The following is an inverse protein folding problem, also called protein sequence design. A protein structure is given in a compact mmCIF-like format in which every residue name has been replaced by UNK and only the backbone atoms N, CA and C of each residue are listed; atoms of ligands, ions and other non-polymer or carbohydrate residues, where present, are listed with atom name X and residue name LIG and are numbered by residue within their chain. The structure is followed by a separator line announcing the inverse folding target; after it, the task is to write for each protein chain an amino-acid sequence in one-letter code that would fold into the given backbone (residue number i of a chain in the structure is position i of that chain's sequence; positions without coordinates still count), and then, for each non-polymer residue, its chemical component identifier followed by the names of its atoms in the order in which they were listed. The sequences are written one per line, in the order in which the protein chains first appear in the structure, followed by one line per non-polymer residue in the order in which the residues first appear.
data_IF_613910842069
#
_entry.id   IF_613910842069
#
_cell.length_a   1.000
_cell.length_b   1.000
_cell.length_c   1.000
_cell.angle_alpha   90.00
_cell.angle_beta   90.00
_cell.angle_gamma   90.00
#
_symmetry.space_group_name_H-M   'P 1'
#
loop_
_entity.id
_entity.type
_entity.pdbx_description
1 polymer ?
#
# COMPACT_ATOMS: atom_id res chain seq x y z
N UNK A 1 -12.08 -10.03 -13.48
CA UNK A 1 -13.19 -9.99 -12.71
C UNK A 1 -14.50 -10.18 -13.52
N UNK A 2 -14.70 -9.50 -14.92
CA UNK A 2 -15.91 -9.63 -15.85
C UNK A 2 -16.51 -11.39 -16.00
N UNK A 3 -15.12 -11.90 -16.43
CA UNK A 3 -15.81 -13.46 -16.49
C UNK A 3 -15.86 -14.17 -14.79
N UNK A 4 -15.45 -13.69 -14.21
CA UNK A 4 -16.34 -14.35 -12.46
C UNK A 4 -17.63 -13.70 -12.32
N UNK A 5 -18.01 -12.54 -12.54
CA UNK A 5 -19.18 -12.16 -12.71
C UNK A 5 -20.07 -13.22 -13.69
N UNK A 6 -19.82 -12.93 -15.02
CA UNK A 6 -20.20 -14.18 -16.00
C UNK A 6 -20.91 -15.36 -15.38
N UNK A 7 -19.56 -16.57 -14.97
CA UNK A 7 -19.98 -16.99 -14.21
C UNK A 7 -21.01 -17.11 -12.77
N UNK A 8 -21.13 -16.03 -12.25
CA UNK A 8 -21.59 -16.00 -11.14
C UNK A 8 -23.33 -15.92 -11.67
N UNK A 9 -23.40 -15.32 -13.00
CA UNK A 9 -24.70 -14.92 -13.82
C UNK A 9 -25.50 -16.11 -14.32
N UNK A 10 -24.31 -17.24 -14.68
CA UNK A 10 -24.82 -18.45 -14.94
C UNK A 10 -24.87 -19.55 -14.43
N UNK A 11 -24.79 -19.34 -12.96
CA UNK A 11 -24.84 -20.42 -11.54
C UNK A 11 -26.24 -20.19 -11.18
N UNK A 12 -26.29 -18.69 -11.56
CA UNK A 12 -27.39 -18.31 -10.65
C UNK A 12 -28.75 -18.73 -10.99
N UNK A 13 -29.32 -19.11 -11.99
CA UNK A 13 -30.85 -19.70 -12.37
C UNK A 13 -30.40 -21.04 -12.31
N UNK A 14 -29.55 -21.56 -12.11
CA UNK A 14 -29.24 -22.96 -11.78
C UNK A 14 -29.36 -23.39 -10.31
N UNK A 15 -28.94 -23.01 -9.41
CA UNK A 15 -28.85 -22.79 -7.73
C UNK A 15 -30.22 -22.13 -7.15
N UNK A 16 -31.32 -21.29 -8.12
CA UNK A 16 -32.47 -21.05 -7.66
C UNK A 16 -33.05 -22.28 -8.06
N UNK A 17 -33.26 -23.35 -8.66
CA UNK A 17 -33.74 -24.38 -9.10
C UNK A 17 -34.23 -25.73 -7.85
N UNK A 18 -32.30 -25.73 -7.30
CA UNK A 18 -32.37 -26.53 -6.14
C UNK A 18 -32.80 -26.04 -4.75
N UNK A 19 -32.97 -26.60 -4.02
CA UNK A 19 -32.99 -26.94 -2.47
C UNK A 19 -31.74 -26.71 -1.85
N UNK A 20 -31.53 -25.67 -1.28
CA UNK A 20 -30.06 -25.43 -0.54
C UNK A 20 -29.93 -25.33 1.18
N UNK A 21 -28.46 -25.87 1.60
CA UNK A 21 -29.09 -26.23 2.86
C UNK A 21 -27.91 -24.46 3.38
N UNK A 22 -28.04 -23.58 3.07
CA UNK A 22 -27.36 -21.91 3.17
C UNK A 22 -28.00 -21.76 2.13
N UNK A 23 -28.03 -20.19 2.22
CA UNK A 23 -28.15 -19.16 1.25
C UNK A 23 -27.02 -18.76 0.61
N UNK A 24 -27.12 -18.25 -0.65
CA UNK A 24 -25.96 -18.14 -1.73
C UNK A 24 -26.41 -16.04 -2.07
N UNK A 25 -25.54 -15.77 -1.43
CA UNK A 25 -25.67 -14.31 -1.81
C UNK A 25 -24.07 -13.68 -2.85
N UNK A 26 -25.13 -13.46 -3.35
CA UNK A 26 -24.53 -12.55 -4.97
C UNK A 26 -24.04 -10.91 -4.16
N UNK A 27 -22.99 -10.71 -4.14
CA UNK A 27 -22.39 -9.15 -3.58
C UNK A 27 -22.03 -8.74 -4.99
N UNK A 28 -21.64 -7.28 -5.01
CA UNK A 28 -21.01 -6.79 -5.94
C UNK A 28 -20.45 -5.52 -5.16
N UNK A 29 -18.99 -4.97 -5.35
CA UNK A 29 -18.54 -4.00 -5.11
C UNK A 29 -18.27 -3.06 -5.81
N UNK A 30 -17.55 -1.88 -5.74
CA UNK A 30 -17.07 -0.70 -6.44
C UNK A 30 -15.88 -0.34 -6.00
N UNK A 31 -15.41 0.32 -6.77
CA UNK A 31 -13.82 1.21 -6.38
C UNK A 31 -13.30 0.68 -5.74
N UNK A 32 -12.87 -0.64 -5.77
CA UNK A 32 -11.84 -1.67 -4.96
C UNK A 32 -10.25 -1.41 -5.49
N UNK A 33 -9.65 -0.28 -6.56
CA UNK A 33 -8.62 0.03 -7.75
C UNK A 33 -8.20 1.28 -6.53
N UNK A 34 -9.26 1.89 -5.50
CA UNK A 34 -9.43 2.98 -4.78
C UNK A 34 -9.55 3.13 -3.28
N UNK A 35 -8.86 2.18 -3.06
CA UNK A 35 -9.02 1.72 -1.46
C UNK A 35 -10.19 1.02 -1.18
N UNK A 36 -10.67 0.56 -1.94
CA UNK A 36 -11.96 -0.37 -1.93
C UNK A 36 -13.43 0.22 -1.19
N UNK A 37 -13.00 0.95 -1.48
CA UNK A 37 -14.47 2.30 -0.82
C UNK A 37 -15.56 1.59 -1.04
N UNK A 38 -16.45 0.87 -1.44
CA UNK A 38 -17.58 -0.30 -1.85
C UNK A 38 -17.27 -1.38 -0.52
N UNK A 39 -16.49 -1.99 -0.28
CA UNK A 39 -16.81 -2.46 0.76
C UNK A 39 -16.82 -2.67 2.14
N UNK A 40 -16.72 -1.38 2.73
CA UNK A 40 -17.28 -1.16 3.88
C UNK A 40 -19.04 -0.50 4.02
N UNK A 41 -19.05 -0.01 2.87
CA UNK A 41 -20.74 0.07 2.48
C UNK A 41 -21.47 -1.44 2.11
N UNK A 42 -21.17 -2.44 2.00
CA UNK A 42 -21.59 -3.64 1.75
C UNK A 42 -21.09 -3.95 3.19
N UNK A 43 -20.88 -4.30 4.08
CA UNK A 43 -20.40 -5.07 4.92
C UNK A 43 -21.49 -4.59 5.86
N UNK A 44 -21.53 -2.70 6.04
CA UNK A 44 -22.52 -2.32 6.87
C UNK A 44 -24.59 -2.40 6.82
N UNK A 45 -24.31 -2.92 4.96
CA UNK A 45 -25.27 -3.12 4.70
C UNK A 45 -25.67 -4.98 5.05
N UNK A 46 -24.62 -5.65 4.94
CA UNK A 46 -24.77 -7.49 5.71
C UNK A 46 -25.38 -7.34 7.05
N UNK A 47 -24.38 -6.41 7.96
CA UNK A 47 -24.87 -6.65 9.34
C UNK A 47 -25.98 -6.19 9.74
N UNK A 48 -26.67 -5.41 8.73
CA UNK A 48 -28.01 -4.65 8.96
C UNK A 48 -29.22 -5.87 8.23
N UNK A 49 -28.51 -6.74 7.46
CA UNK A 49 -29.34 -7.88 7.05
C UNK A 49 -29.33 -9.27 7.70
N UNK A 50 -28.47 -9.05 9.07
CA UNK A 50 -28.16 -9.74 9.63
C UNK A 50 -27.57 -11.49 8.84
N UNK A 51 -26.80 -10.89 7.69
CA UNK A 51 -26.18 -11.69 7.40
C UNK A 51 -24.72 -12.06 7.89
N UNK A 52 -24.62 -12.96 8.60
CA UNK A 52 -23.34 -13.53 9.34
C UNK A 52 -23.07 -15.20 9.00
N UNK A 53 -21.85 -15.64 9.63
CA UNK A 53 -21.35 -16.85 9.34
C UNK A 53 -21.43 -17.22 7.96
N UNK A 54 -20.48 -17.19 6.90
CA UNK A 54 -20.81 -17.58 5.79
C UNK A 54 -18.69 -17.95 5.23
N UNK A 55 -19.06 -19.13 4.35
CA UNK A 55 -17.83 -19.08 2.93
C UNK A 55 -17.77 -17.60 2.58
N UNK A 56 -16.69 -16.96 2.16
CA UNK A 56 -16.94 -15.64 1.53
C UNK A 56 -15.69 -16.46 0.28
N UNK A 57 -16.60 -16.00 -0.85
CA UNK A 57 -15.76 -16.26 -2.11
C UNK A 57 -15.57 -15.06 -3.04
N UNK A 58 -13.91 -14.34 -2.89
CA UNK A 58 -13.63 -13.20 -3.50
C UNK A 58 -13.38 -13.37 -4.88
N UNK A 59 -13.67 -12.58 -6.09
CA UNK A 59 -13.84 -12.86 -7.10
C UNK A 59 -12.14 -12.25 -8.21
N UNK A 60 -11.22 -12.96 -7.44
CA UNK A 60 -10.59 -12.14 -8.11
C UNK A 60 -9.35 -13.24 -8.80
N UNK A 61 -8.19 -13.01 -9.60
CA UNK A 61 -7.56 -13.62 -10.75
C UNK A 61 -6.62 -14.22 -10.03
N UNK A 62 -6.82 -15.67 -9.74
CA UNK A 62 -6.14 -16.20 -8.89
C UNK A 62 -5.38 -17.62 -9.67
N UNK A 63 -5.58 -17.52 -10.67
CA UNK A 63 -5.23 -18.99 -11.73
C UNK A 63 -6.42 -20.36 -11.34
N UNK A 64 -7.44 -20.49 -10.76
CA UNK A 64 -7.98 -20.98 -10.78
C UNK A 64 -7.33 -22.01 -9.41
N UNK A 65 -6.76 -21.07 -8.59
CA UNK A 65 -6.17 -21.83 -7.02
C UNK A 65 -6.75 -21.18 -6.18
N UNK A 66 -6.96 -21.57 -5.21
CA UNK A 66 -7.29 -21.05 -3.63
C UNK A 66 -6.47 -20.61 -3.48
N UNK A 67 -7.09 -19.15 -2.44
CA UNK A 67 -5.60 -18.42 -2.38
C UNK A 67 -7.11 -17.75 -0.81
N UNK A 68 -5.80 -18.08 0.35
CA UNK A 68 -7.01 -18.19 1.32
C UNK A 68 -6.33 -17.08 2.30
N UNK A 69 -5.10 -16.15 1.90
CA UNK A 69 -4.05 -15.18 2.24
C UNK A 69 -3.37 -14.16 1.78
N UNK A 70 -3.88 -13.36 2.16
CA UNK A 70 -2.64 -12.12 1.84
C UNK A 70 -1.95 -11.15 2.40
N UNK A 71 -0.27 -10.51 2.55
CA UNK A 71 -0.19 -9.46 3.07
C UNK A 71 -0.89 -8.74 3.01
N UNK A 72 -0.57 -7.66 3.82
CA UNK A 72 -1.46 -6.07 3.99
C UNK A 72 -0.69 -5.43 2.70
N UNK A 73 -1.45 -4.32 2.78
CA UNK A 73 -0.89 -3.08 1.46
C UNK A 73 -0.93 -1.83 2.45
N UNK A 74 -0.09 -0.85 2.13
CA UNK A 74 -0.02 0.14 2.63
C UNK A 74 0.45 1.28 1.39
N UNK A 75 0.02 2.36 1.46
CA UNK A 75 0.78 2.95 0.13
C UNK A 75 0.55 4.49 0.70
N UNK A 76 2.09 5.34 0.12
CA UNK A 76 2.50 6.60 0.81
C UNK A 76 3.22 7.45 -0.07
N UNK A 77 2.70 8.74 0.15
CA UNK A 77 3.36 9.77 -1.19
C UNK A 77 3.72 10.41 -0.20
N UNK A 78 5.20 11.34 0.11
CA UNK A 78 6.37 11.69 1.18
C UNK A 78 6.30 13.16 0.51
N UNK A 79 6.25 13.87 0.64
CA UNK A 79 6.83 15.21 -0.21
C UNK A 79 7.75 16.33 0.52
N UNK A 80 8.51 16.38 -0.49
CA UNK A 80 10.00 17.23 0.48
C UNK A 80 9.69 19.00 -0.17
N UNK A 81 9.73 19.94 0.55
CA UNK A 81 9.59 21.43 0.50
C UNK A 81 10.81 21.90 0.71
N UNK A 82 11.40 22.02 -0.43
CA UNK A 82 12.88 22.76 -0.13
C UNK A 82 12.81 24.50 -0.25
N UNK A 83 14.10 24.93 -0.63
CA UNK A 83 14.13 26.26 -1.27
C UNK A 83 14.69 26.31 -2.79
N UNK A 84 14.29 26.58 -3.55
CA UNK A 84 14.67 27.25 -4.83
C UNK A 84 15.99 28.20 -5.45
N UNK A 85 16.96 27.61 -5.72
CA UNK A 85 18.15 28.74 -5.87
C UNK A 85 18.95 28.03 -6.98
N UNK A 86 19.75 28.73 -7.32
CA UNK A 86 21.01 28.56 -8.41
C UNK A 86 21.79 27.67 -8.33
N UNK A 87 22.65 26.82 -8.90
CA UNK A 87 22.61 25.43 -8.50
C UNK A 87 24.47 25.58 -8.50
N UNK A 88 24.94 27.16 -8.70
CA UNK A 88 26.54 27.38 -8.69
C UNK A 88 26.25 28.00 -6.67
N UNK A 89 25.39 28.33 -5.88
CA UNK A 89 25.23 28.76 -5.04
C UNK A 89 24.45 27.40 -3.97
N UNK A 90 24.88 26.35 -3.70
CA UNK A 90 24.02 25.70 -3.02
C UNK A 90 23.93 26.01 -1.64
N UNK A 91 24.12 27.21 -0.56
CA UNK A 91 24.50 27.20 0.74
C UNK A 91 23.20 28.12 0.62
N UNK A 92 22.56 28.66 -0.69
CA UNK A 92 21.37 29.63 -0.60
C UNK A 92 20.29 29.18 -1.08
N UNK A 93 19.97 27.69 -0.91
CA UNK A 93 18.81 27.12 -1.46
C UNK A 93 19.04 25.07 -0.57
N UNK A 94 17.98 24.74 -0.77
CA UNK A 94 17.50 23.30 -0.01
C UNK A 94 16.90 22.47 -1.01
N UNK A 95 17.52 21.57 -1.10
CA UNK A 95 17.28 20.69 -2.44
C UNK A 95 16.29 19.43 -1.75
N UNK A 96 14.99 19.65 -2.57
CA UNK A 96 14.06 18.77 -1.86
C UNK A 96 14.28 17.06 -2.41
N UNK A 97 15.00 16.91 -4.03
CA UNK A 97 15.34 15.97 -4.47
C UNK A 97 16.71 15.35 -3.47
N UNK A 98 17.50 15.98 -3.12
CA UNK A 98 18.75 15.58 -2.08
C UNK A 98 17.75 14.88 -1.12
N UNK A 99 17.07 15.25 -0.71
CA UNK A 99 16.32 15.19 0.44
C UNK A 99 15.18 13.92 0.47
N UNK A 100 14.62 13.65 -0.35
CA UNK A 100 13.94 12.50 -0.87
C UNK A 100 14.49 11.60 -1.15
N UNK A 101 15.76 11.75 -2.04
CA UNK A 101 16.80 10.17 -2.21
C UNK A 101 17.18 9.76 -1.00
N UNK A 102 17.87 10.90 0.05
CA UNK A 102 18.40 10.30 1.50
C UNK A 102 16.97 9.37 1.92
N UNK A 103 15.69 10.26 1.87
CA UNK A 103 14.52 9.23 2.72
C UNK A 103 14.02 8.01 1.65
N UNK A 104 15.03 7.88 0.79
CA UNK A 104 14.20 6.87 -0.09
C UNK A 104 15.66 5.94 0.01
N UNK A 105 16.69 6.27 0.22
CA UNK A 105 17.92 5.59 0.25
C UNK A 105 17.48 4.53 2.03
N UNK A 106 16.93 5.69 2.90
CA UNK A 106 16.57 5.09 4.17
C UNK A 106 15.39 4.07 4.47
N UNK A 107 14.26 4.23 3.21
CA UNK A 107 13.52 3.32 3.00
C UNK A 107 13.76 1.72 2.32
N UNK A 108 15.47 1.64 1.47
CA UNK A 108 15.84 0.78 1.02
C UNK A 108 16.88 0.01 1.95
N UNK A 109 17.66 0.72 2.82
CA UNK A 109 17.80 0.11 4.08
C UNK A 109 17.05 -0.54 5.48
N UNK A 110 15.85 -0.27 5.63
CA UNK A 110 14.89 -0.79 6.42
C UNK A 110 14.66 -2.32 6.06
N UNK A 111 14.65 -2.71 4.65
CA UNK A 111 14.45 -4.29 3.89
C UNK A 111 14.97 -5.12 4.82
N UNK A 112 16.01 -4.32 4.81
CA UNK A 112 17.09 -5.72 5.33
C UNK A 112 16.48 -5.64 6.75
N UNK A 113 16.09 -4.71 7.71
CA UNK A 113 15.46 -5.21 8.51
C UNK A 113 14.49 -5.85 9.11
N UNK A 114 13.37 -5.64 7.77
CA UNK A 114 12.00 -6.69 7.59
C UNK A 114 12.63 -8.05 7.15
N UNK A 115 13.50 -8.02 6.48
CA UNK A 115 13.71 -9.41 6.15
C UNK A 115 13.88 -10.18 7.46
N UNK A 116 15.07 -9.97 8.41
CA UNK A 116 15.47 -10.29 9.88
C UNK A 116 14.10 -10.44 10.63
N UNK A 117 13.14 -9.68 10.42
CA UNK A 117 11.44 -9.80 10.88
C UNK A 117 10.85 -10.61 10.58
N UNK A 118 11.22 -11.44 9.65
CA UNK A 118 10.11 -12.70 9.31
C UNK A 118 9.92 -13.51 10.31
N UNK A 119 8.48 -14.05 10.32
CA UNK A 119 8.14 -14.84 11.07
C UNK A 119 8.72 -16.04 10.48
N UNK A 120 8.62 -17.36 11.30
CA UNK A 120 9.54 -18.86 11.29
C UNK A 120 8.12 -19.17 10.47
N UNK A 121 7.33 -19.43 10.73
CA UNK A 121 6.27 -20.09 10.01
C UNK A 121 5.05 -19.25 9.20
N UNK A 122 5.61 -18.17 8.69
CA UNK A 122 4.92 -16.85 7.63
C UNK A 122 5.01 -17.90 6.50
N UNK A 123 3.07 -18.11 5.79
CA UNK A 123 2.96 -19.19 5.16
C UNK A 123 3.51 -18.20 3.57
N UNK A 124 3.66 -16.92 3.59
CA UNK A 124 3.44 -15.97 2.20
C UNK A 124 5.26 -16.10 1.58
N UNK A 125 5.34 -15.71 0.30
CA UNK A 125 6.59 -15.51 -0.72
C UNK A 125 6.72 -14.15 -0.76
N UNK A 126 7.59 -13.38 -0.80
CA UNK A 126 8.47 -14.07 0.54
C UNK A 126 7.54 -13.93 2.07
N UNK A 127 8.68 -15.13 2.74
CA UNK A 127 8.14 -14.51 3.83
C UNK A 127 8.42 -14.10 5.10
N UNK A 128 8.48 -12.03 4.42
CA UNK A 128 9.07 -11.35 5.41
C UNK A 128 7.96 -9.83 4.60
N UNK A 129 7.84 -9.46 5.53
CA UNK A 129 7.65 -8.01 5.02
C UNK A 129 8.18 -7.19 4.09
N UNK A 130 7.67 -6.74 2.69
CA UNK A 130 7.87 -6.19 1.95
C UNK A 130 8.10 -4.63 2.28
N UNK A 131 8.28 -3.79 1.28
CA UNK A 131 8.95 -2.28 1.24
C UNK A 131 9.35 -2.18 -0.19
N UNK A 132 8.87 -0.97 -1.02
CA UNK A 132 9.18 -0.72 -2.58
C UNK A 132 9.02 0.71 -2.44
N UNK A 133 9.94 1.33 -3.04
CA UNK A 133 9.88 2.75 -3.29
C UNK A 133 9.84 2.75 -4.77
N UNK A 134 8.47 3.29 -5.09
CA UNK A 134 8.09 2.91 -6.69
C UNK A 134 8.04 4.66 -7.08
N UNK A 135 8.91 5.45 -6.88
CA UNK A 135 9.30 6.27 -7.72
C UNK A 135 9.67 7.80 -6.96
N UNK A 136 10.69 8.28 -7.52
CA UNK A 136 11.31 9.69 -6.68
C UNK A 136 10.33 10.53 -7.99
N UNK A 137 9.46 11.94 -7.73
CA UNK A 137 9.49 12.84 -9.30
C UNK A 137 10.03 14.29 -8.55
N UNK A 138 10.82 15.02 -8.90
CA UNK A 138 11.32 16.72 -8.47
C UNK A 138 11.89 16.99 -9.56
N UNK A 139 12.09 18.40 -9.45
CA UNK A 139 13.37 18.88 -10.09
C UNK A 139 12.61 19.40 -11.12
N UNK A 140 12.91 20.63 -11.74
CA UNK A 140 12.91 21.29 -12.95
C UNK A 140 13.84 21.11 -14.29
N UNK A 141 15.25 21.51 -13.82
CA UNK A 141 16.31 21.83 -14.57
C UNK A 141 17.85 21.55 -13.80
N UNK A 142 18.62 21.36 -14.79
CA UNK A 142 20.35 20.33 -14.03
C UNK A 142 20.35 21.93 -13.17
N UNK A 143 20.81 22.69 -13.42
CA UNK A 143 20.73 24.14 -12.70
C UNK A 143 20.11 24.93 -11.75
N UNK A 144 19.04 24.63 -11.62
CA UNK A 144 18.49 24.68 -10.29
C UNK A 144 18.18 24.06 -9.34
N UNK A 145 18.55 24.33 -8.03
CA UNK A 145 17.80 23.72 -7.06
C UNK A 145 16.27 23.32 -6.63
N UNK A 146 16.24 22.33 -6.57
CA UNK A 146 14.63 21.81 -6.45
C UNK A 146 13.53 22.09 -5.40
N UNK A 147 13.17 22.43 -5.47
CA UNK A 147 12.28 23.52 -4.08
C UNK A 147 11.03 22.78 -4.10
N UNK A 148 10.67 21.43 -4.57
CA UNK A 148 9.51 20.01 -4.90
C UNK A 148 10.01 18.93 -5.27
N UNK A 149 10.21 18.06 -3.80
CA UNK A 149 9.77 16.29 -4.70
C UNK A 149 9.15 15.33 -3.75
N UNK A 150 8.70 14.37 -4.63
CA UNK A 150 7.98 13.18 -3.83
C UNK A 150 8.30 11.87 -4.06
N UNK A 151 8.28 11.43 -3.06
CA UNK A 151 8.40 9.38 -2.79
C UNK A 151 7.43 9.14 -2.90
N UNK A 152 7.19 8.16 -4.00
CA UNK A 152 6.19 7.13 -4.02
C UNK A 152 6.46 6.10 -3.25
N UNK A 153 6.04 5.07 -2.61
CA UNK A 153 6.48 4.31 -1.97
C UNK A 153 5.56 3.26 -1.03
N UNK A 154 5.71 2.00 -1.00
CA UNK A 154 4.35 0.77 -0.39
C UNK A 154 5.23 0.20 0.39
N UNK A 155 4.23 -0.45 1.26
CA UNK A 155 4.74 -1.91 1.99
C UNK A 155 3.57 -2.38 2.13
N UNK A 156 3.98 -3.90 2.03
CA UNK A 156 3.21 -4.75 2.18
C UNK A 156 3.90 -6.16 3.67
N UNK A 157 3.38 -5.46 4.97
CA UNK A 157 3.24 -6.11 6.21
C UNK A 157 2.90 -7.75 5.84
N UNK A 158 3.85 -8.56 6.35
CA UNK A 158 3.03 -9.96 7.10
C UNK A 158 2.52 -9.78 8.43
N UNK A 159 2.77 -9.07 9.20
CA UNK A 159 3.35 -8.76 10.68
C UNK A 159 2.40 -7.12 10.78
N UNK A 160 1.26 -6.98 11.61
CA UNK A 160 0.80 -5.55 11.65
C UNK A 160 1.96 -5.04 12.39
N UNK A 161 2.36 -5.16 12.98
CA UNK A 161 3.80 -4.31 13.81
C UNK A 161 4.89 -4.20 12.79
N UNK A 162 5.50 -5.00 11.66
CA UNK A 162 6.26 -4.28 10.92
C UNK A 162 5.48 -3.20 10.38
N UNK A 163 4.44 -2.21 9.90
CA UNK A 163 4.03 -1.15 9.52
C UNK A 163 4.01 -0.47 10.93
N UNK A 164 4.14 -0.70 11.82
CA UNK A 164 4.53 0.39 12.79
C UNK A 164 5.89 0.72 13.11
N UNK A 165 6.65 -0.23 13.03
CA UNK A 165 8.06 -0.42 13.15
C UNK A 165 8.53 0.61 11.82
N UNK A 166 7.79 0.49 10.92
CA UNK A 166 8.37 1.33 9.55
C UNK A 166 8.12 2.70 9.73
N UNK A 167 6.91 3.32 10.35
CA UNK A 167 6.61 4.64 10.70
C UNK A 167 7.45 4.95 11.18
N UNK A 168 7.93 4.40 12.20
CA UNK A 168 8.14 4.91 13.79
C UNK A 168 9.97 5.33 13.40
N UNK A 169 10.38 4.24 12.78
CA UNK A 169 11.91 4.28 12.18
C UNK A 169 12.38 5.58 11.06
N UNK A 170 10.78 5.63 9.94
CA UNK A 170 11.49 6.74 8.88
C UNK A 170 10.89 8.23 9.32
N UNK A 171 10.20 8.13 10.50
CA UNK A 171 9.50 9.12 11.10
C UNK A 171 10.26 9.62 11.92
N UNK A 172 11.55 8.70 12.99
CA UNK A 172 13.04 9.71 13.48
C UNK A 172 13.75 10.12 12.45
N UNK A 173 14.30 8.79 11.39
CA UNK A 173 14.70 9.29 10.32
C UNK A 173 14.73 10.83 9.73
N UNK A 174 13.17 11.37 9.84
CA UNK A 174 12.78 12.34 8.83
C UNK A 174 12.90 13.88 9.86
N UNK A 175 12.44 12.96 11.49
CA UNK A 175 12.23 14.62 12.56
C UNK A 175 14.04 14.79 13.13
N UNK A 176 14.58 13.41 13.14
CA UNK A 176 16.08 13.76 13.98
C UNK A 176 17.11 14.08 12.83
N UNK A 177 16.85 13.67 11.51
CA UNK A 177 18.28 14.09 10.80
C UNK A 177 17.99 14.94 9.46
N UNK A 178 16.78 14.27 8.89
CA UNK A 178 16.37 15.34 7.64
C UNK A 178 15.88 16.79 8.17
N UNK A 179 15.02 17.00 9.11
CA UNK A 179 14.04 18.13 8.77
C UNK A 179 14.75 19.27 9.29
N UNK A 180 16.02 18.72 10.52
CA UNK A 180 16.79 19.92 11.14
C UNK A 180 17.80 20.48 10.41
N UNK A 181 18.55 19.22 9.26
CA UNK A 181 19.24 20.04 7.86
C UNK A 181 18.75 21.13 7.07
N UNK A 182 17.46 20.45 6.59
CA UNK A 182 16.78 21.24 5.67
C UNK A 182 16.59 22.64 6.61
N UNK A 183 16.75 22.71 7.25
CA UNK A 183 16.27 24.19 8.37
C UNK A 183 17.61 24.89 8.62
N UNK A 184 18.27 24.52 8.23
CA UNK A 184 19.53 25.02 8.70
C UNK A 184 19.97 26.35 7.64
N UNK A 185 19.10 26.58 6.34
CA UNK A 185 19.54 27.66 5.07
C UNK A 185 18.51 28.66 5.23
#
# INVERSE_FOLDING_TARGET
MKGFIACVLAYAPIYSKVELNRDIHFSFTFDEETACLGAPILIKELKKRKIQDGICIVGEPTQMKIIDAHKGCYEYTTYFEGLAGHSSMPHKGVSAVEFASRYANKLIELRQDLKKRAPKDSIFDPPFSTLQVGGIFGGIAHNVIADKCYVEWETRPVVKDDGVFLNQEIDKYADEILLPEMRKV
#
